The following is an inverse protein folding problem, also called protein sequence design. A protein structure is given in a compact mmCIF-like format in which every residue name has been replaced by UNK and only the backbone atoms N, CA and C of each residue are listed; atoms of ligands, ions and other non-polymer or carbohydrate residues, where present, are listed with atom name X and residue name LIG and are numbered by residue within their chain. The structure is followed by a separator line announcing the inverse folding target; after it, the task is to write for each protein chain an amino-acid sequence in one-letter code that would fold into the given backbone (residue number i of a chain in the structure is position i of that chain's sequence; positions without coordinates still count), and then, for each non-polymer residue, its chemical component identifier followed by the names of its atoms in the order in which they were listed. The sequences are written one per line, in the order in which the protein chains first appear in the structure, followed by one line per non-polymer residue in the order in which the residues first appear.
data_IF_077897313219
#
_entry.id   IF_077897313219
#
_cell.length_a   1.000
_cell.length_b   1.000
_cell.length_c   1.000
_cell.angle_alpha   90.00
_cell.angle_beta   90.00
_cell.angle_gamma   90.00
#
_symmetry.space_group_name_H-M   'P 1'
#
loop_
_entity.id
_entity.type
_entity.pdbx_description
1 polymer ?
#
# COMPACT_ATOMS: atom_id res chain seq x y z
N UNK A 1 17.99 11.84 -16.23
CA UNK A 1 17.41 10.84 -17.20
C UNK A 1 15.94 10.23 -16.41
N UNK A 2 15.02 10.01 -16.31
CA UNK A 2 13.88 9.65 -16.57
C UNK A 2 13.51 8.40 -16.91
N UNK A 3 14.28 7.18 -16.51
CA UNK A 3 13.82 5.67 -16.72
C UNK A 3 13.25 5.21 -16.59
N UNK A 4 11.84 5.27 -17.38
CA UNK A 4 10.48 4.87 -17.42
C UNK A 4 10.36 3.44 -16.64
N UNK A 5 10.92 3.03 -16.67
CA UNK A 5 11.13 1.48 -16.11
C UNK A 5 11.90 1.16 -14.96
N UNK A 6 11.92 2.03 -14.20
CA UNK A 6 12.57 2.92 -12.83
C UNK A 6 11.23 2.69 -11.78
N UNK A 7 10.97 1.78 -11.18
CA UNK A 7 10.38 1.77 -10.33
C UNK A 7 9.95 2.45 -8.85
N UNK A 8 11.68 2.38 -8.82
CA UNK A 8 11.56 3.46 -8.00
C UNK A 8 11.72 5.03 -8.01
N UNK A 9 11.79 5.65 -9.09
CA UNK A 9 11.91 6.97 -9.54
C UNK A 9 10.43 7.25 -9.17
N UNK A 10 9.52 6.12 -10.30
CA UNK A 10 7.90 6.35 -9.70
C UNK A 10 7.71 6.31 -8.38
N UNK A 11 8.23 5.58 -7.45
CA UNK A 11 7.86 5.51 -5.91
C UNK A 11 7.91 6.95 -5.59
N UNK A 12 9.61 7.84 -5.69
CA UNK A 12 9.71 8.74 -5.34
C UNK A 12 9.02 10.16 -5.47
N UNK A 13 8.58 9.55 -6.76
CA UNK A 13 7.64 10.63 -7.26
C UNK A 13 6.47 10.67 -6.81
N UNK A 14 6.05 9.03 -6.31
CA UNK A 14 4.36 8.91 -5.29
C UNK A 14 4.89 10.09 -4.28
N UNK A 15 5.78 9.79 -3.13
CA UNK A 15 6.10 9.98 -2.19
C UNK A 15 6.28 11.69 -2.18
N UNK A 16 6.45 12.30 -3.35
CA UNK A 16 6.69 13.40 -3.28
C UNK A 16 5.19 14.27 -3.84
N UNK A 17 4.51 13.69 -4.50
CA UNK A 17 3.31 13.96 -4.47
C UNK A 17 2.26 14.21 -3.24
N UNK A 18 2.64 12.70 -2.36
CA UNK A 18 2.03 12.77 -0.71
C UNK A 18 2.31 13.85 -0.32
N UNK A 19 3.48 14.19 -0.20
CA UNK A 19 3.94 15.08 1.17
C UNK A 19 3.19 16.50 0.62
N UNK A 20 2.84 16.76 -0.56
CA UNK A 20 2.17 17.75 -1.28
C UNK A 20 0.51 17.99 -0.86
N UNK A 21 0.16 16.81 -0.10
CA UNK A 21 -1.52 16.71 -0.63
C UNK A 21 -2.00 16.61 -1.72
N UNK A 22 -0.99 15.75 -2.48
CA UNK A 22 -1.91 15.75 -4.14
C UNK A 22 -1.71 14.22 -4.18
N UNK A 23 -2.87 13.44 -3.65
CA UNK A 23 -2.98 12.04 -3.28
C UNK A 23 -3.36 11.54 -5.12
N UNK A 24 -3.75 12.39 -5.65
CA UNK A 24 -4.48 12.00 -7.08
C UNK A 24 -2.63 11.47 -7.95
N UNK A 25 -2.03 12.63 -8.21
CA UNK A 25 -1.16 12.49 -8.50
C UNK A 25 0.56 10.85 -8.00
N UNK A 26 -0.24 10.92 -7.01
CA UNK A 26 0.62 10.22 -5.78
C UNK A 26 0.12 8.85 -5.87
N UNK A 27 -1.11 8.29 -6.22
CA UNK A 27 -1.60 7.57 -6.69
C UNK A 27 -1.08 7.00 -7.64
N UNK A 28 -1.56 7.91 -9.09
CA UNK A 28 -0.93 7.93 -10.56
C UNK A 28 0.67 7.47 -10.56
N UNK A 29 1.51 7.96 -9.58
CA UNK A 29 2.78 7.75 -9.66
C UNK A 29 3.47 6.26 -9.47
N UNK A 30 2.59 5.65 -8.16
CA UNK A 30 2.76 4.28 -7.65
C UNK A 30 1.70 3.61 -8.57
N UNK A 31 1.17 3.92 -9.15
CA UNK A 31 0.25 2.97 -10.10
C UNK A 31 1.58 2.49 -11.27
N UNK A 32 2.43 3.69 -11.75
CA UNK A 32 3.31 3.38 -12.68
C UNK A 32 4.69 2.54 -11.99
N UNK A 33 4.61 3.01 -10.76
CA UNK A 33 5.76 2.11 -9.65
C UNK A 33 5.39 0.82 -9.85
N UNK A 34 4.17 0.04 -9.58
CA UNK A 34 3.43 -1.54 -9.83
C UNK A 34 3.62 -1.97 -10.91
N UNK A 35 3.43 -1.05 -12.11
CA UNK A 35 3.58 -1.74 -13.00
C UNK A 35 4.64 -2.40 -13.54
N UNK A 36 5.57 -1.39 -12.69
CA UNK A 36 7.52 -1.72 -13.17
C UNK A 36 7.64 -2.84 -12.43
N UNK A 37 7.13 -2.55 -11.03
CA UNK A 37 8.12 -3.67 -9.98
C UNK A 37 6.47 -3.94 -9.10
N UNK A 38 6.07 -5.13 -9.62
CA UNK A 38 4.41 -5.69 -9.17
C UNK A 38 4.57 -6.32 -7.80
N UNK A 39 5.65 -6.47 -7.24
CA UNK A 39 6.31 -7.02 -6.03
C UNK A 39 6.59 -6.25 -5.10
N UNK A 40 7.06 -5.00 -5.10
CA UNK A 40 7.46 -3.55 -4.53
C UNK A 40 6.38 -3.34 -3.40
N UNK A 41 6.76 -4.08 -1.95
CA UNK A 41 6.36 -3.75 -0.98
C UNK A 41 5.83 -2.46 -0.72
N UNK A 42 6.63 -1.59 -0.57
CA UNK A 42 5.97 -0.07 -0.67
C UNK A 42 5.22 0.38 -1.45
N UNK A 43 4.80 0.11 -2.53
CA UNK A 43 4.21 0.64 -3.57
C UNK A 43 2.66 -0.17 -3.43
N UNK A 44 2.73 -1.72 -3.24
CA UNK A 44 1.77 -2.16 -3.19
C UNK A 44 0.95 -1.84 -1.73
N UNK A 45 1.57 -1.47 -0.43
CA UNK A 45 1.12 -0.84 0.44
C UNK A 45 0.36 0.72 0.34
N UNK A 46 1.13 1.84 -0.26
CA UNK A 46 1.00 2.78 -0.57
C UNK A 46 -0.70 3.15 -1.36
N UNK A 47 -0.70 1.89 -2.20
CA UNK A 47 -2.21 1.84 -3.39
C UNK A 47 -2.87 1.28 -1.98
N UNK A 48 -2.79 -0.16 -1.21
CA UNK A 48 -3.51 -0.17 -0.59
C UNK A 48 -4.61 0.89 0.68
N UNK A 49 -3.49 1.60 1.19
CA UNK A 49 -4.15 2.48 1.87
C UNK A 49 -4.48 3.61 1.44
N UNK A 50 -3.93 4.10 0.26
CA UNK A 50 -5.11 5.26 -0.52
C UNK A 50 -6.08 4.64 -1.35
N UNK A 51 -6.04 3.17 -1.98
CA UNK A 51 -7.48 2.92 -1.94
C UNK A 51 -8.73 2.34 -0.57
N UNK A 52 -8.03 2.48 0.55
CA UNK A 52 -8.85 2.11 1.57
C UNK A 52 -9.09 3.75 2.17
N UNK A 53 -8.44 4.59 2.10
CA UNK A 53 -9.09 6.24 1.95
C UNK A 53 -10.33 6.52 1.53
N UNK A 54 -10.45 6.22 -0.41
CA UNK A 54 -11.00 6.36 -1.02
C UNK A 54 -12.40 5.28 -0.60
N UNK A 55 -12.04 4.50 0.08
CA UNK A 55 -13.42 3.40 0.11
C UNK A 55 -13.76 2.14 -0.83
N UNK A 56 -12.91 2.54 -1.93
CA UNK A 56 -12.40 0.92 -3.06
C UNK A 56 -11.71 -0.04 -2.39
N UNK A 57 -12.71 -0.70 -1.60
CA UNK A 57 -12.58 -1.65 -0.99
C UNK A 57 -11.86 -2.96 -1.58
N UNK A 58 -12.46 -3.25 -2.45
CA UNK A 58 -11.94 -4.19 -3.63
C UNK A 58 -10.84 -4.12 -4.24
N UNK A 59 -10.58 -3.06 -4.16
CA UNK A 59 -9.19 -2.62 -4.88
C UNK A 59 -7.99 -2.49 -3.93
N UNK A 60 -7.99 -1.97 -3.09
CA UNK A 60 -7.56 -1.71 -0.95
C UNK A 60 -6.97 -3.01 -1.08
N UNK A 61 -7.75 -3.73 -1.49
CA UNK A 61 -7.76 -5.34 -0.99
C UNK A 61 -6.81 -6.24 -1.88
N UNK A 62 -7.00 -6.02 -3.07
CA UNK A 62 -6.16 -6.53 -4.18
C UNK A 62 -4.74 -6.32 -3.70
N UNK A 63 -4.54 -4.55 -3.55
CA UNK A 63 -3.03 -4.86 -3.61
C UNK A 63 -2.66 -4.79 -1.30
N UNK A 64 -3.41 -4.97 -0.98
CA UNK A 64 -3.03 -5.32 0.49
C UNK A 64 -2.70 -6.96 0.83
N UNK A 65 -3.66 -7.34 -0.25
CA UNK A 65 -3.21 -9.24 -0.24
C UNK A 65 -2.01 -9.29 -1.34
N UNK A 66 -1.54 -8.26 -1.84
CA UNK A 66 -0.50 -8.52 -2.96
C UNK A 66 0.82 -8.43 -1.96
N UNK A 67 0.60 -7.34 -1.28
CA UNK A 67 1.39 -6.95 0.00
C UNK A 67 1.54 -7.82 0.67
N UNK A 68 0.40 -8.55 1.38
CA UNK A 68 0.34 -9.55 2.26
C UNK A 68 1.27 -10.65 1.84
N UNK A 69 1.41 -11.62 0.31
CA UNK A 69 1.79 -12.11 -0.12
C UNK A 69 3.31 -12.33 -0.81
N UNK A 70 3.81 -11.03 -1.19
CA UNK A 70 5.35 -11.14 -0.97
C UNK A 70 6.03 -10.66 0.22
N UNK A 71 5.30 -10.20 1.40
CA UNK A 71 5.86 -10.39 2.61
C UNK A 71 6.49 -11.27 3.26
N UNK A 72 7.95 -11.17 3.46
CA UNK A 72 8.84 -11.92 4.15
C UNK A 72 8.14 -13.02 5.15
N UNK A 73 7.65 -12.07 6.16
CA UNK A 73 7.45 -12.81 7.53
C UNK A 73 5.76 -13.09 7.28
N UNK A 74 4.93 -12.81 6.38
CA UNK A 74 3.16 -12.43 6.40
C UNK A 74 3.04 -13.39 5.18
N UNK A 75 4.11 -13.84 3.66
CA UNK A 75 3.19 -14.49 3.15
C UNK A 75 2.27 -15.91 3.24
N UNK A 76 3.07 -16.43 4.11
CA UNK A 76 2.79 -17.73 5.00
C UNK A 76 0.84 -17.53 5.21
N UNK A 77 0.69 -16.30 5.60
CA UNK A 77 -0.48 -16.22 6.02
C UNK A 77 -1.49 -15.73 4.94
N UNK A 78 -1.03 -15.83 3.35
CA UNK A 78 -1.77 -15.21 2.38
C UNK A 78 -1.89 -16.66 1.74
N UNK A 79 -2.96 -17.68 1.64
CA UNK A 79 -3.54 -18.41 1.11
C UNK A 79 -4.07 -18.43 -0.26
N UNK A 80 -4.17 -19.39 -1.50
CA UNK A 80 -4.68 -18.98 -2.77
C UNK A 80 -5.84 -18.77 -2.83
N UNK A 81 -6.44 -19.69 -2.03
CA UNK A 81 -7.87 -19.30 -1.81
C UNK A 81 -8.42 -18.11 -1.69
N UNK A 82 -7.82 -17.16 -0.69
CA UNK A 82 -8.33 -15.97 -0.48
C UNK A 82 -7.86 -15.26 -1.91
N UNK A 83 -7.08 -15.15 -2.73
CA UNK A 83 -7.07 -14.57 -3.82
C UNK A 83 -8.47 -14.58 -4.89
N UNK A 84 -8.85 -16.42 -4.98
CA UNK A 84 -9.73 -16.43 -5.53
C UNK A 84 -11.28 -15.45 -5.34
N UNK A 85 -11.33 -15.60 -3.42
CA UNK A 85 -12.06 -15.23 -2.80
C UNK A 85 -12.15 -13.65 -3.09
N UNK A 86 -11.09 -13.12 -3.36
CA UNK A 86 -11.45 -11.55 -3.61
C UNK A 86 -11.55 -11.17 -4.77
N UNK A 87 -11.08 -12.06 -6.05
CA UNK A 87 -11.26 -11.64 -6.89
C UNK A 87 -12.78 -12.04 -7.68
N UNK A 88 -13.49 -13.07 -7.20
CA UNK A 88 -14.38 -13.43 -7.17
C UNK A 88 -15.70 -12.82 -6.64
N UNK A 89 -15.85 -11.81 -5.61
CA UNK A 89 -15.99 -10.64 -5.08
C UNK A 89 -18.27 -11.34 -5.08
N UNK A 90 -18.51 -12.13 -4.90
CA UNK A 90 -19.83 -12.72 -4.23
C UNK A 90 -19.81 -12.75 -2.42
N UNK A 91 -18.58 -12.94 -2.35
CA UNK A 91 -18.20 -12.71 -0.88
C UNK A 91 -18.82 -11.30 0.00
N UNK A 92 -19.89 -11.24 -0.12
CA UNK A 92 -20.45 -10.57 0.77
C UNK A 92 -20.76 -10.78 2.07
N UNK A 93 -19.69 -11.41 2.54
CA UNK A 93 -19.21 -11.85 4.19
C UNK A 93 -17.27 -11.66 4.33
N UNK A 94 -17.27 -10.90 3.62
CA UNK A 94 -15.33 -10.24 3.80
C UNK A 94 -15.49 -9.13 4.63
N UNK A 95 -15.18 -9.73 5.78
CA UNK A 95 -15.89 -9.28 6.96
C UNK A 95 -15.08 -7.21 6.49
N UNK A 96 -15.56 -6.19 6.90
CA UNK A 96 -15.00 -4.97 6.49
C UNK A 96 -13.66 -4.57 7.28
N UNK A 97 -13.96 -5.62 8.67
CA UNK A 97 -12.42 -5.65 9.36
C UNK A 97 -11.30 -6.26 9.04
N UNK A 98 -10.99 -6.91 7.58
CA UNK A 98 -10.17 -7.35 7.46
C UNK A 98 -8.98 -6.34 6.79
N UNK A 99 -10.38 -5.70 5.91
CA UNK A 99 -8.98 -4.78 5.13
C UNK A 99 -8.56 -3.50 6.21
N UNK A 100 -9.21 -2.91 7.33
CA UNK A 100 -8.75 -2.15 7.98
C UNK A 100 -7.56 -3.20 8.66
N UNK A 101 -8.12 -4.69 9.16
CA UNK A 101 -6.98 -4.94 10.19
C UNK A 101 -5.64 -4.99 9.20
N UNK A 102 -5.65 -5.32 7.65
CA UNK A 102 -4.45 -5.64 7.17
C UNK A 102 -3.86 -4.19 6.68
N UNK A 103 -4.91 -3.17 6.38
CA UNK A 103 -4.06 -1.55 6.22
C UNK A 103 -3.59 -1.34 7.63
N UNK A 104 -4.12 -1.78 8.55
CA UNK A 104 -3.08 -1.02 10.36
C UNK A 104 -2.13 -2.04 10.19
N UNK A 105 -2.14 -3.45 9.78
CA UNK A 105 -0.27 -3.88 9.57
C UNK A 105 0.39 -3.56 9.22
N UNK A 106 -0.04 -3.02 7.96
CA UNK A 106 0.91 -2.43 6.37
C UNK A 106 0.72 -1.21 7.12
N UNK A 107 0.35 -0.16 7.50
CA UNK A 107 0.79 0.94 8.10
C UNK A 107 1.63 0.78 9.50
N UNK A 108 1.20 -0.04 10.25
CA UNK A 108 2.18 -0.48 11.47
C UNK A 108 3.54 -0.88 11.05
N UNK A 109 3.94 -1.61 10.10
CA UNK A 109 4.95 -2.40 9.27
C UNK A 109 5.77 -0.94 8.16
N UNK A 110 4.74 -0.36 7.74
CA UNK A 110 5.76 1.25 7.22
C UNK A 110 5.81 2.61 8.44
N UNK A 111 5.67 2.08 9.45
CA UNK A 111 6.33 3.18 10.36
C UNK A 111 7.01 2.00 11.20
N UNK A 112 7.20 1.15 11.38
CA UNK A 112 8.79 0.12 11.83
C UNK A 112 9.45 0.61 10.72
N UNK A 113 9.70 0.39 9.52
CA UNK A 113 10.48 0.50 8.44
C UNK A 113 10.63 1.89 8.70
N UNK A 114 9.99 2.74 9.07
CA UNK A 114 10.00 4.17 9.09
C UNK A 114 10.80 4.81 10.44
N UNK A 115 10.24 4.16 11.15
CA UNK A 115 11.24 3.73 12.34
C UNK A 115 13.10 3.48 12.56
N UNK A 116 12.86 3.07 11.26
CA UNK A 116 14.84 2.01 10.86
C UNK A 116 15.04 3.07 10.23
N UNK A 117 14.50 3.77 8.91
CA UNK A 117 14.67 4.66 8.07
C UNK A 117 14.92 6.14 8.89
N UNK A 118 14.10 5.99 9.94
CA UNK A 118 13.68 7.86 10.31
C UNK A 118 14.65 8.54 11.60
N UNK A 119 15.62 7.94 11.65
CA UNK A 119 16.49 7.83 12.47
C UNK A 119 17.43 8.86 11.72
N UNK A 120 17.24 8.80 10.32
CA UNK A 120 17.58 9.93 9.65
C UNK A 120 16.90 10.75 9.00
N UNK A 121 15.71 11.21 8.91
CA UNK A 121 14.46 12.43 8.75
C UNK A 121 13.65 12.33 9.26
N UNK A 122 13.48 13.12 10.88
CA UNK A 122 12.29 13.12 11.69
C UNK A 122 11.42 14.45 11.05
N UNK A 123 10.23 14.23 10.18
CA UNK A 123 9.28 15.09 10.25
C UNK A 123 8.29 14.77 10.20
N UNK A 124 7.10 15.13 11.32
CA UNK A 124 5.81 15.43 11.44
C UNK A 124 5.06 14.46 11.02
N UNK A 125 4.16 13.96 11.57
CA UNK A 125 2.81 13.33 11.24
C UNK A 125 1.91 13.73 12.82
N UNK A 126 1.55 14.84 12.76
CA UNK A 126 1.12 15.37 14.09
C UNK A 126 -0.31 14.46 14.06
N UNK A 127 -0.97 14.10 14.73
CA UNK A 127 -2.24 13.87 15.57
C UNK A 127 -3.62 14.38 14.32
N UNK A 128 -4.11 13.35 14.02
CA UNK A 128 -5.35 13.78 13.53
C UNK A 128 -6.28 14.18 15.11
N UNK A 129 -7.25 14.77 15.51
CA UNK A 129 -7.86 15.31 16.98
C UNK A 129 -8.05 16.27 17.27
N UNK A 130 -8.75 17.44 16.50
CA UNK A 130 -9.91 18.12 17.80
C UNK A 130 -11.50 18.09 17.46
#
# INVERSE_FOLDING_TARGET
MKNPENAEDWRLLGITHAENDDDQQAIAAMMHAQEADPTNLEVLLALGVSHTNELEQTTALKYLYGWLRHHPKYGTLAPLELANSLYYADALDLKPNYVRAWANMGISYANQVSTYFGKNNSLNMKRVGE
#
